data_IF_247976619352
#
_entry.id   IF_247976619352
#
_cell.length_a   1.000
_cell.length_b   1.000
_cell.length_c   1.000
_cell.angle_alpha   90.00
_cell.angle_beta   90.00
_cell.angle_gamma   90.00
#
_symmetry.space_group_name_H-M   'P 1'
#
loop_
_entity.id
_entity.type
_entity.pdbx_description
1 polymer ?
#
# COMPACT_ATOMS: atom_id res chain seq x y z
N UNK A 1 31.01 17.17 -12.14
CA UNK A 1 32.24 16.87 -12.04
C UNK A 1 32.40 15.52 -13.15
N UNK A 2 33.45 14.97 -13.63
CA UNK A 2 33.59 13.87 -14.74
C UNK A 2 33.47 12.89 -13.50
N UNK A 3 34.19 13.00 -12.18
CA UNK A 3 34.66 11.98 -11.08
C UNK A 3 32.98 12.27 -10.82
N UNK A 4 31.83 12.53 -10.81
CA UNK A 4 30.38 12.20 -10.02
C UNK A 4 29.88 11.89 -11.27
N UNK A 5 29.94 11.84 -12.47
CA UNK A 5 29.40 11.08 -13.60
C UNK A 5 30.25 9.39 -13.75
N UNK A 6 30.97 9.18 -13.47
CA UNK A 6 31.81 7.61 -13.14
C UNK A 6 31.08 6.98 -12.28
N UNK A 7 30.83 7.50 -10.64
CA UNK A 7 30.02 6.93 -10.45
C UNK A 7 28.88 6.65 -10.68
N UNK A 8 28.08 7.64 -11.09
CA UNK A 8 26.86 7.42 -11.71
C UNK A 8 26.85 5.92 -12.38
N UNK A 9 27.25 6.14 -13.79
CA UNK A 9 27.24 4.85 -14.60
C UNK A 9 28.13 3.93 -14.10
N UNK A 10 29.21 4.20 -13.13
CA UNK A 10 29.42 2.67 -12.59
C UNK A 10 28.62 2.17 -11.48
N UNK A 11 27.57 2.83 -10.67
CA UNK A 11 26.52 1.96 -10.14
C UNK A 11 25.40 1.72 -11.00
N UNK A 12 25.18 2.51 -12.20
CA UNK A 12 24.29 2.02 -13.43
C UNK A 12 24.62 0.82 -13.39
N UNK A 13 25.67 0.25 -14.16
CA UNK A 13 26.31 -0.67 -14.76
C UNK A 13 26.47 -2.20 -13.56
N UNK A 14 26.59 -1.57 -12.30
CA UNK A 14 26.17 -3.00 -11.78
C UNK A 14 24.84 -2.92 -11.02
N UNK A 15 24.02 -2.25 -11.21
CA UNK A 15 22.44 -2.52 -10.84
C UNK A 15 22.08 -3.45 -12.53
N UNK A 16 22.54 -3.29 -13.46
CA UNK A 16 22.10 -3.90 -14.78
C UNK A 16 22.55 -5.35 -14.90
N UNK A 17 23.68 -5.67 -14.55
CA UNK A 17 24.26 -6.80 -13.65
C UNK A 17 23.83 -7.48 -12.97
N UNK A 18 23.30 -6.89 -12.08
CA UNK A 18 22.80 -7.27 -10.96
C UNK A 18 23.47 -7.40 -9.55
N UNK A 19 24.65 -6.88 -9.85
CA UNK A 19 25.59 -6.91 -8.68
C UNK A 19 25.30 -5.40 -7.97
N UNK A 20 24.10 -5.64 -7.01
CA UNK A 20 23.12 -4.72 -6.27
C UNK A 20 24.23 -4.20 -5.46
N UNK A 21 25.27 -5.59 -4.54
CA UNK A 21 26.10 -5.19 -3.90
C UNK A 21 27.14 -3.68 -3.96
N UNK A 22 27.94 -3.96 -5.28
CA UNK A 22 28.69 -2.71 -5.57
C UNK A 22 28.06 -1.47 -6.47
N UNK A 23 26.83 -1.96 -6.72
CA UNK A 23 25.63 -0.53 -6.72
C UNK A 23 25.69 0.17 -5.72
N UNK A 24 25.20 -0.28 -4.68
CA UNK A 24 24.99 0.09 -3.40
C UNK A 24 26.26 0.80 -2.68
N UNK A 25 27.58 0.21 -2.80
CA UNK A 25 28.71 0.80 -2.28
C UNK A 25 29.04 1.87 -3.45
N UNK A 26 28.88 1.99 -4.30
CA UNK A 26 29.49 3.48 -5.26
C UNK A 26 28.69 4.27 -4.76
N UNK A 27 26.99 4.16 -4.86
CA UNK A 27 26.54 4.99 -4.37
C UNK A 27 26.40 5.93 -2.66
N UNK A 28 26.75 5.21 -2.13
CA UNK A 28 26.96 5.13 -0.30
C UNK A 28 28.33 6.18 -0.69
N UNK A 29 29.19 5.56 -1.10
CA UNK A 29 30.87 6.01 -1.62
C UNK A 29 30.35 7.70 -2.53
N UNK A 30 29.96 7.72 -3.27
CA UNK A 30 28.90 9.04 -3.54
C UNK A 30 28.89 10.11 -2.70
N UNK A 31 28.10 9.53 -1.89
CA UNK A 31 27.18 10.40 -0.85
C UNK A 31 28.07 10.74 0.37
N UNK A 32 29.16 9.68 0.55
CA UNK A 32 30.11 10.01 1.62
C UNK A 32 31.36 11.07 1.32
N UNK A 33 31.61 10.73 0.13
CA UNK A 33 32.58 12.20 -0.48
C UNK A 33 32.30 13.55 -1.21
N UNK A 34 31.01 13.42 -1.51
CA UNK A 34 30.68 14.94 -2.33
C UNK A 34 29.23 15.26 -1.30
N UNK A 35 28.77 14.82 0.32
CA UNK A 35 27.52 15.45 1.46
C UNK A 35 27.07 16.28 0.73
N UNK A 36 27.98 17.77 0.28
CA UNK A 36 27.20 19.10 0.05
C UNK A 36 27.03 19.39 -1.50
N UNK A 37 26.98 18.10 -2.46
CA UNK A 37 26.64 17.81 -3.59
C UNK A 37 25.33 17.67 -3.94
N UNK A 38 24.05 18.64 -4.63
CA UNK A 38 23.07 18.50 -4.95
C UNK A 38 22.82 16.75 -5.16
N UNK A 39 23.33 16.02 -5.82
CA UNK A 39 23.41 14.44 -6.32
C UNK A 39 23.78 13.47 -4.97
N UNK A 40 23.92 14.41 -4.08
CA UNK A 40 24.05 13.26 -2.69
C UNK A 40 22.95 12.12 -2.05
N UNK A 41 21.96 13.25 -2.21
CA UNK A 41 20.37 12.72 -1.60
C UNK A 41 20.22 12.16 -2.47
N UNK A 42 19.90 11.77 -3.60
CA UNK A 42 19.69 11.05 -4.72
C UNK A 42 20.73 9.63 -4.71
N UNK A 43 21.99 10.07 -4.35
CA UNK A 43 22.28 8.91 -4.00
C UNK A 43 22.24 8.13 -2.87
N UNK A 44 22.10 8.28 -1.88
CA UNK A 44 21.74 7.51 -0.90
C UNK A 44 20.51 7.13 -0.99
N UNK A 45 19.48 7.87 -1.43
CA UNK A 45 17.94 7.24 -2.04
C UNK A 45 18.92 5.59 -3.15
N UNK A 46 19.19 6.08 -4.07
CA UNK A 46 19.40 4.75 -4.95
C UNK A 46 20.25 3.87 -4.23
N UNK A 47 21.30 4.39 -3.44
CA UNK A 47 21.96 3.04 -2.52
C UNK A 47 21.13 2.23 -1.97
N UNK A 48 19.70 3.00 -1.13
CA UNK A 48 18.75 2.44 -0.23
C UNK A 48 17.98 1.51 -1.27
N UNK A 49 18.07 1.84 -2.70
CA UNK A 49 16.52 0.75 -3.24
C UNK A 49 18.05 -0.56 -3.30
N UNK A 50 19.32 -0.53 -4.17
CA UNK A 50 20.03 -1.32 -4.49
C UNK A 50 20.03 -1.98 -2.99
N UNK A 51 20.06 -1.53 -1.36
CA UNK A 51 20.30 -2.28 -0.67
C UNK A 51 18.69 -3.37 -0.40
N UNK A 52 17.53 -2.92 -0.70
CA UNK A 52 16.09 -3.47 -0.69
C UNK A 52 16.28 -4.38 -1.85
N UNK A 53 17.18 -4.44 -3.17
CA UNK A 53 17.19 -5.42 -4.20
C UNK A 53 18.25 -6.47 -3.43
N UNK A 54 18.57 -6.30 -2.45
CA UNK A 54 19.73 -7.52 -2.58
C UNK A 54 18.80 -8.91 -1.43
N UNK A 55 17.55 -8.31 -1.14
CA UNK A 55 16.59 -9.13 -0.17
C UNK A 55 16.48 -8.89 0.94
N UNK A 56 15.32 -9.33 1.63
CA UNK A 56 14.73 -9.18 2.76
C UNK A 56 15.87 -8.83 4.38
N UNK A 57 16.52 -9.87 3.93
CA UNK A 57 18.01 -9.42 5.21
C UNK A 57 18.15 -7.81 5.28
N UNK A 58 18.87 -7.72 4.09
CA UNK A 58 19.40 -5.95 3.62
C UNK A 58 18.36 -5.27 4.40
N UNK A 59 16.67 -5.33 4.51
CA UNK A 59 16.17 -4.51 4.92
C UNK A 59 16.56 -3.08 5.99
N UNK A 60 17.10 -4.02 6.93
CA UNK A 60 17.36 -2.82 8.18
C UNK A 60 18.74 -2.30 7.86
N UNK A 61 19.59 -2.27 6.80
CA UNK A 61 20.90 -1.41 6.21
C UNK A 61 19.99 -0.19 5.41
N UNK A 62 18.79 -1.26 4.46
CA UNK A 62 18.09 0.19 3.94
C UNK A 62 17.08 1.09 4.78
N UNK A 63 16.54 0.71 5.83
CA UNK A 63 15.85 1.82 6.35
C UNK A 63 17.17 2.89 7.10
N UNK A 64 18.13 1.92 7.41
CA UNK A 64 19.02 3.20 8.00
C UNK A 64 19.82 4.08 7.15
N UNK A 65 19.92 3.35 5.49
CA UNK A 65 20.41 4.58 3.92
C UNK A 65 19.24 5.86 4.30
N UNK A 66 17.67 5.31 4.59
CA UNK A 66 16.74 6.01 4.51
C UNK A 66 16.43 7.13 5.41
N UNK A 67 17.08 6.73 6.52
CA UNK A 67 17.20 7.30 7.60
C UNK A 67 18.18 8.68 7.79
N UNK A 68 19.33 8.11 7.29
CA UNK A 68 20.36 9.06 6.78
C UNK A 68 20.28 10.39 5.72
N UNK A 69 19.67 9.81 4.92
CA UNK A 69 19.11 10.89 3.53
C UNK A 69 17.99 11.81 4.58
N UNK A 70 16.87 11.28 5.34
CA UNK A 70 16.18 12.30 5.79
C UNK A 70 17.00 12.97 7.34
N UNK A 71 17.56 12.57 7.61
CA UNK A 71 18.66 13.25 8.66
C UNK A 71 19.65 14.83 8.18
N UNK A 72 20.18 14.06 7.27
CA UNK A 72 20.88 15.04 6.58
C UNK A 72 20.60 16.14 5.52
N UNK A 73 19.22 15.33 4.58
CA UNK A 73 19.02 16.39 3.49
C UNK A 73 17.18 16.54 3.79
N UNK A 74 17.21 16.84 5.16
CA UNK A 74 15.71 17.02 5.59
C UNK A 74 14.89 18.07 4.84
N UNK A 75 15.06 18.85 3.94
CA UNK A 75 14.19 20.02 2.92
C UNK A 75 14.71 19.69 1.84
N UNK A 76 15.12 18.58 1.37
CA UNK A 76 15.18 18.04 -0.48
C UNK A 76 14.00 17.04 -0.45
N UNK A 77 13.79 17.59 -1.65
CA UNK A 77 12.23 16.58 -2.05
C UNK A 77 12.28 15.56 -1.99
N UNK A 78 13.13 14.28 -2.15
CA UNK A 78 13.49 12.39 -1.70
C UNK A 78 13.28 12.77 -0.17
N UNK A 79 12.73 13.46 0.77
CA UNK A 79 12.77 13.40 2.24
C UNK A 79 11.44 12.73 2.47
N UNK A 80 10.67 12.94 1.71
CA UNK A 80 8.88 12.36 1.83
C UNK A 80 8.94 10.98 1.27
N UNK A 81 9.79 10.53 0.37
CA UNK A 81 9.88 9.18 -0.24
C UNK A 81 10.52 8.37 0.36
N UNK A 82 11.75 9.22 0.60
CA UNK A 82 12.83 8.12 2.08
C UNK A 82 12.20 7.77 3.00
N UNK A 83 11.45 8.86 4.06
CA UNK A 83 10.26 8.33 4.88
C UNK A 83 9.38 7.45 4.55
N UNK A 84 8.58 7.72 3.44
CA UNK A 84 7.63 6.80 2.90
C UNK A 84 8.04 5.38 2.65
N UNK A 85 9.70 5.29 2.36
CA UNK A 85 10.21 3.80 1.64
C UNK A 85 10.81 3.16 3.15
N UNK A 86 11.17 4.03 4.15
CA UNK A 86 11.71 3.57 5.02
C UNK A 86 10.56 2.93 6.23
N UNK A 87 9.38 3.18 6.07
CA UNK A 87 7.85 3.00 6.70
C UNK A 87 7.83 1.45 6.20
N UNK A 88 7.65 1.27 4.72
CA UNK A 88 7.46 0.26 4.01
C UNK A 88 8.15 -0.65 4.34
N UNK A 89 9.43 -0.45 4.42
CA UNK A 89 10.49 -1.54 4.91
C UNK A 89 10.00 -2.05 5.94
N UNK A 90 10.03 -1.19 7.18
CA UNK A 90 9.50 -1.70 8.72
C UNK A 90 8.18 -2.33 9.24
N UNK A 91 7.07 -1.91 7.80
CA UNK A 91 6.12 -2.81 8.09
C UNK A 91 6.34 -4.21 7.25
N UNK A 92 7.09 -4.21 6.38
CA UNK A 92 7.66 -5.45 5.87
C UNK A 92 8.55 -6.52 6.55
N UNK A 93 8.73 -5.79 7.78
CA UNK A 93 9.82 -6.51 8.96
C UNK A 93 8.79 -6.35 9.85
N UNK A 94 7.77 -6.60 9.82
CA UNK A 94 6.50 -6.61 10.88
C UNK A 94 6.58 -5.49 11.64
N UNK A 95 7.74 -4.52 11.93
CA UNK A 95 7.66 -3.48 12.95
C UNK A 95 6.68 -2.50 12.68
N UNK A 96 5.33 -2.93 12.77
CA UNK A 96 4.43 -2.00 12.22
C UNK A 96 3.92 -1.00 13.53
N UNK A 97 4.76 -1.26 14.47
CA UNK A 97 4.92 0.28 15.93
C UNK A 97 5.70 0.98 15.20
N UNK A 98 7.07 1.11 14.92
CA UNK A 98 7.86 2.11 14.27
C UNK A 98 7.30 2.63 12.80
N UNK A 99 7.15 1.70 11.82
CA UNK A 99 6.54 2.33 10.53
C UNK A 99 5.02 2.91 11.12
N UNK A 100 4.16 2.87 11.84
CA UNK A 100 2.90 3.94 12.18
C UNK A 100 3.70 4.84 12.59
N UNK A 101 4.96 5.08 13.42
CA UNK A 101 5.14 5.99 13.68
C UNK A 101 5.67 6.87 12.70
N UNK A 102 6.58 6.25 11.58
CA UNK A 102 7.05 7.16 10.78
C UNK A 102 6.06 7.34 9.69
N UNK A 103 5.14 6.93 9.19
CA UNK A 103 3.56 7.62 8.41
C UNK A 103 3.01 8.80 9.21
N UNK A 104 2.91 8.63 10.33
CA UNK A 104 2.51 9.32 11.18
C UNK A 104 2.98 10.71 10.93
N UNK A 105 4.43 10.71 11.19
CA UNK A 105 5.18 12.12 11.36
C UNK A 105 4.77 12.83 9.51
N UNK A 106 4.90 11.50 8.73
CA UNK A 106 4.77 12.45 7.30
C UNK A 106 3.31 12.97 7.37
N UNK A 107 1.97 12.24 7.87
CA UNK A 107 0.89 12.76 7.55
C UNK A 107 0.97 14.05 8.03
N UNK A 108 1.59 14.63 9.36
CA UNK A 108 1.29 15.69 10.16
C UNK A 108 2.35 16.38 9.26
N UNK A 109 3.79 16.20 8.99
CA UNK A 109 4.70 17.08 8.70
C UNK A 109 4.16 17.90 7.41
N UNK A 110 3.28 16.98 6.29
CA UNK A 110 3.40 17.03 5.31
C UNK A 110 1.52 16.68 4.61
N UNK A 111 1.04 17.94 5.97
CA UNK A 111 -0.55 18.00 5.44
C UNK A 111 -1.18 18.23 4.09
N UNK A 112 -0.04 18.56 2.85
CA UNK A 112 -0.93 18.79 1.64
C UNK A 112 -0.42 18.23 0.53
N UNK A 113 1.15 16.98 1.04
CA UNK A 113 1.25 16.28 0.00
C UNK A 113 0.49 15.82 -0.95
N UNK A 114 0.77 15.31 -2.45
CA UNK A 114 -0.26 14.72 -3.11
C UNK A 114 0.12 13.25 -2.72
N UNK A 115 0.78 12.59 -1.87
CA UNK A 115 1.03 10.88 -1.92
C UNK A 115 0.63 10.71 -0.58
N UNK A 116 -0.01 11.48 -0.23
CA UNK A 116 0.19 11.92 1.77
C UNK A 116 -1.20 10.61 1.65
N UNK A 117 -1.59 10.43 1.27
CA UNK A 117 -3.30 9.06 1.17
C UNK A 117 -2.01 7.78 1.38
N UNK A 118 -1.02 7.98 0.32
CA UNK A 118 -0.30 6.19 0.66
C UNK A 118 0.17 6.36 1.68
N UNK A 119 0.55 7.15 2.82
CA UNK A 119 1.57 7.32 3.78
C UNK A 119 -0.33 7.14 5.05
N UNK A 120 -1.48 7.38 4.91
CA UNK A 120 -2.70 7.31 5.51
C UNK A 120 -2.94 5.88 5.44
N UNK A 121 -3.27 5.29 4.16
CA UNK A 121 -3.31 4.04 4.09
C UNK A 121 -2.51 2.65 4.72
N UNK A 122 -1.57 2.95 4.45
CA UNK A 122 -0.12 2.30 5.24
C UNK A 122 -0.11 2.49 6.49
N UNK A 123 -0.15 3.90 7.07
CA UNK A 123 -0.74 3.52 8.65
C UNK A 123 -1.69 2.70 9.04
N UNK A 124 -2.87 2.72 8.49
CA UNK A 124 -4.63 2.21 8.49
C UNK A 124 -3.78 0.71 8.42
N UNK A 125 -2.70 0.36 7.41
CA UNK A 125 -2.43 -1.12 7.58
C UNK A 125 -1.50 -1.83 8.80
N UNK A 126 -0.74 -0.70 9.12
CA UNK A 126 -0.20 -1.06 10.59
C UNK A 126 -1.10 -1.29 11.91
N UNK A 127 -2.13 -0.14 12.05
CA UNK A 127 -2.77 -0.33 12.91
C UNK A 127 -3.78 -1.53 12.90
N UNK A 128 -4.56 -1.93 11.64
CA UNK A 128 -5.10 -3.40 11.83
C UNK A 128 -4.26 -4.55 11.98
N UNK A 129 -3.10 -4.41 12.26
CA UNK A 129 -1.98 -5.47 12.34
C UNK A 129 -2.28 -5.52 13.81
N UNK A 130 -1.56 -4.14 14.30
CA UNK A 130 -1.23 -4.13 16.01
C UNK A 130 -2.79 -4.42 16.75
N UNK A 131 -3.63 -3.72 16.27
CA UNK A 131 -5.49 -4.25 16.77
C UNK A 131 -5.35 -5.40 16.96
N UNK A 132 -5.14 -6.62 16.02
CA UNK A 132 -5.58 -7.72 16.43
C UNK A 132 -7.14 -7.67 16.51
N UNK A 133 -7.67 -8.30 17.43
CA UNK A 133 -9.08 -8.23 17.97
C UNK A 133 -9.47 -7.60 18.89
N UNK A 134 -8.74 -6.04 19.16
CA UNK A 134 -9.61 -5.00 20.32
C UNK A 134 -10.19 -4.37 19.00
N UNK A 135 -11.40 -4.13 19.74
CA UNK A 135 -12.69 -3.36 19.17
C UNK A 135 -12.62 -2.25 19.30
N UNK A 136 -11.67 -1.48 19.90
CA UNK A 136 -11.63 0.22 19.61
C UNK A 136 -10.54 0.15 18.80
N UNK A 137 -9.65 0.15 18.76
CA UNK A 137 -8.21 -0.06 18.03
C UNK A 137 -8.58 -0.47 16.38
N UNK A 138 -9.86 -1.51 16.40
CA UNK A 138 -10.55 -1.08 14.77
C UNK A 138 -11.25 0.15 14.34
N UNK A 139 -12.36 0.08 15.51
CA UNK A 139 -13.40 1.40 15.45
C UNK A 139 -11.99 2.54 15.15
N UNK A 140 -11.38 2.66 15.60
CA UNK A 140 -10.32 4.13 15.36
C UNK A 140 -9.94 3.79 13.67
N UNK A 141 -9.24 2.67 13.07
CA UNK A 141 -9.03 2.62 12.21
C UNK A 141 -10.46 2.96 11.17
N UNK A 142 -11.44 2.23 11.26
CA UNK A 142 -12.56 2.04 10.52
C UNK A 142 -12.81 3.80 10.31
N UNK A 143 -12.53 4.58 11.41
CA UNK A 143 -12.91 5.97 11.03
C UNK A 143 -11.62 6.60 9.81
N UNK A 144 -10.46 6.61 10.37
CA UNK A 144 -9.56 6.82 9.51
C UNK A 144 -9.90 6.29 8.04
N UNK A 145 -10.38 5.47 7.48
CA UNK A 145 -10.57 4.58 6.50
C UNK A 145 -11.82 5.24 6.04
N UNK A 146 -12.55 5.21 6.35
CA UNK A 146 -13.36 6.20 6.24
C UNK A 146 -13.36 7.63 5.37
N UNK A 147 -12.56 8.51 6.55
CA UNK A 147 -12.12 9.50 5.80
C UNK A 147 -11.35 9.98 4.56
N UNK A 148 -10.60 8.93 4.95
CA UNK A 148 -9.78 8.91 3.78
C UNK A 148 -10.72 8.50 2.14
N UNK A 149 -11.83 8.21 2.25
CA UNK A 149 -12.65 7.92 1.05
C UNK A 149 -13.13 8.99 0.59
N UNK A 150 -13.06 10.30 1.32
CA UNK A 150 -14.15 11.53 1.16
C UNK A 150 -13.16 12.01 0.69
N UNK A 151 -12.04 11.77 0.40
CA UNK A 151 -10.45 12.91 -0.25
C UNK A 151 -11.15 12.66 -1.83
N UNK A 152 -11.33 14.26 -1.82
CA UNK A 152 -11.60 13.99 -3.37
C UNK A 152 -11.20 13.86 -4.91
N UNK A 153 -9.69 13.87 -4.29
CA UNK A 153 -8.80 12.87 -5.73
C UNK A 153 -8.13 11.92 -5.15
N UNK A 154 -8.98 10.95 -4.41
CA UNK A 154 -7.93 9.68 -4.17
C UNK A 154 -8.26 8.78 -5.52
N UNK A 155 -7.14 8.47 -6.27
CA UNK A 155 -6.80 7.68 -7.16
C UNK A 155 -7.87 6.09 -6.75
N UNK A 156 -8.61 6.09 -8.07
CA UNK A 156 -9.84 4.85 -8.15
C UNK A 156 -8.73 3.39 -7.18
N UNK A 157 -8.05 2.90 -7.83
CA UNK A 157 -7.01 1.44 -6.60
C UNK A 157 -6.84 1.71 -5.88
N UNK A 158 -6.86 2.95 -5.35
CA UNK A 158 -6.72 3.23 -3.44
C UNK A 158 -8.12 3.50 -3.04
N UNK A 159 -9.06 4.03 -3.50
CA UNK A 159 -10.47 3.73 -3.33
C UNK A 159 -10.74 2.35 -2.92
N UNK A 160 -10.89 1.63 -4.27
CA UNK A 160 -11.21 -0.31 -3.65
C UNK A 160 -10.54 -0.77 -2.35
N UNK A 161 -9.25 -0.42 -2.28
CA UNK A 161 -8.39 -0.64 -1.06
C UNK A 161 -8.79 0.08 0.09
N UNK A 162 -9.23 1.28 0.19
CA UNK A 162 -9.63 1.69 1.46
C UNK A 162 -10.67 1.10 1.68
N UNK A 163 -11.65 1.24 0.80
CA UNK A 163 -12.74 0.65 0.83
C UNK A 163 -13.30 -0.68 1.30
N UNK A 164 -12.49 -1.90 0.91
CA UNK A 164 -12.31 -2.65 1.68
C UNK A 164 -11.76 -3.45 2.86
N UNK A 165 -10.78 -2.40 3.10
CA UNK A 165 -10.10 -2.63 4.49
C UNK A 165 -10.85 -2.07 5.64
N UNK A 166 -11.82 -0.80 5.19
CA UNK A 166 -12.42 -0.19 6.18
C UNK A 166 -14.03 -1.63 6.11
N UNK A 167 -14.14 -1.91 5.66
CA UNK A 167 -15.07 -2.93 5.78
C UNK A 167 -14.60 -4.45 6.46
N UNK A 168 -13.26 -4.71 5.98
CA UNK A 168 -12.60 -5.43 6.61
C UNK A 168 -12.47 -5.07 8.47
N UNK A 169 -12.18 -3.91 8.80
CA UNK A 169 -12.15 -3.16 10.36
C UNK A 169 -13.89 -3.78 10.83
N UNK A 170 -14.65 -2.96 9.93
CA UNK A 170 -16.22 -2.98 10.40
C UNK A 170 -16.29 -4.42 10.48
N UNK A 171 -16.12 -5.59 10.44
CA UNK A 171 -16.09 -6.87 10.24
C UNK A 171 -15.65 -7.56 11.68
N UNK A 172 -14.66 -6.96 11.88
CA UNK A 172 -13.35 -7.51 12.73
C UNK A 172 -14.36 -6.65 14.20
N UNK A 173 -14.22 -5.75 13.86
CA UNK A 173 -15.30 -5.31 14.89
C UNK A 173 -16.82 -5.72 15.35
N UNK A 174 -17.46 -6.68 14.72
CA UNK A 174 -18.52 -6.77 15.15
C UNK A 174 -19.88 -6.24 14.25
N UNK A 175 -19.70 -5.41 13.26
CA UNK A 175 -20.52 -4.50 12.95
C UNK A 175 -20.86 -4.54 11.25
N UNK A 176 -21.20 -5.67 11.35
CA UNK A 176 -21.17 -6.30 9.68
C UNK A 176 -22.43 -5.50 8.89
N UNK A 177 -23.50 -5.26 9.21
CA UNK A 177 -24.60 -4.49 8.55
C UNK A 177 -23.63 -3.61 7.74
N UNK A 178 -23.44 -2.47 8.45
CA UNK A 178 -22.44 -1.39 8.33
C UNK A 178 -21.27 -1.80 7.26
N UNK A 179 -20.57 -2.98 7.42
CA UNK A 179 -19.41 -3.43 6.78
C UNK A 179 -20.31 -4.05 4.97
N UNK A 180 -21.23 -4.91 5.06
CA UNK A 180 -22.18 -5.14 4.26
C UNK A 180 -22.34 -3.85 2.96
N UNK A 181 -23.17 -2.85 3.86
CA UNK A 181 -23.62 -1.46 3.25
C UNK A 181 -21.89 -1.03 2.53
N UNK A 182 -20.93 -0.67 3.06
CA UNK A 182 -19.72 -0.40 2.66
C UNK A 182 -19.28 -1.01 1.30
N UNK A 183 -19.06 -2.37 1.33
CA UNK A 183 -18.61 -3.29 0.43
C UNK A 183 -19.63 -3.28 -0.67
N UNK A 184 -21.01 -2.95 -0.59
CA UNK A 184 -22.23 -2.70 -1.20
C UNK A 184 -21.95 -1.82 -1.98
N UNK A 185 -21.76 -0.50 -1.59
CA UNK A 185 -21.62 0.95 -2.10
C UNK A 185 -20.35 1.06 -3.00
N UNK A 186 -19.17 -0.14 -2.65
CA UNK A 186 -17.73 -0.38 -3.51
C UNK A 186 -17.89 -1.05 -4.80
N UNK A 187 -18.65 -1.89 -4.38
CA UNK A 187 -18.97 -2.97 -6.04
C UNK A 187 -19.80 -1.62 -6.82
N UNK A 188 -21.17 -1.44 -6.56
CA UNK A 188 -22.07 0.04 -7.14
C UNK A 188 -21.17 0.95 -7.59
N UNK A 189 -20.42 1.62 -7.50
CA UNK A 189 -19.08 2.85 -7.85
C UNK A 189 -18.73 1.88 -9.10
N UNK A 190 -17.94 1.11 -8.92
CA UNK A 190 -17.33 0.47 -9.84
C UNK A 190 -18.14 -0.52 -10.93
N UNK A 191 -18.95 -1.16 -10.60
CA UNK A 191 -19.79 -2.30 -11.50
C UNK A 191 -20.79 -1.29 -11.77
N UNK A 192 -21.18 -0.16 -11.37
CA UNK A 192 -22.57 0.18 -11.48
C UNK A 192 -22.22 1.74 -12.84
N UNK A 193 -20.62 1.61 -13.16
CA UNK A 193 -19.96 2.83 -13.75
C UNK A 193 -18.80 2.67 -14.57
N UNK A 194 -19.51 1.58 -15.93
CA UNK A 194 -18.39 0.80 -17.02
C UNK A 194 -17.20 2.04 -17.08
N UNK A 195 -17.41 3.13 -17.11
CA UNK A 195 -15.92 4.06 -17.21
C UNK A 195 -14.54 3.86 -16.02
N UNK A 196 -15.56 3.70 -14.80
CA UNK A 196 -14.78 3.82 -13.72
C UNK A 196 -13.89 2.10 -13.67
N UNK A 197 -14.73 1.32 -13.70
CA UNK A 197 -14.47 -0.59 -14.21
C UNK A 197 -13.50 -0.53 -14.88
N UNK A 198 -13.62 0.15 -15.95
CA UNK A 198 -12.10 0.33 -17.10
C UNK A 198 -10.69 0.74 -16.68
N UNK A 199 -11.06 1.44 -15.55
CA UNK A 199 -10.33 2.42 -14.95
C UNK A 199 -9.17 2.08 -14.16
N UNK A 200 -9.97 1.28 -13.44
CA UNK A 200 -9.22 0.41 -12.47
C UNK A 200 -8.15 -0.44 -13.03
N UNK A 201 -6.41 -0.29 -12.30
CA UNK A 201 -5.80 -1.02 -12.56
C UNK A 201 -5.59 -2.29 -11.80
N UNK A 202 -4.65 -3.22 -11.95
CA UNK A 202 -4.48 -4.35 -11.31
C UNK A 202 -4.81 -4.24 -9.97
N UNK A 203 -4.02 -3.50 -8.95
CA UNK A 203 -4.15 -3.36 -7.53
C UNK A 203 -5.98 -3.19 -7.36
N UNK A 204 -6.41 -2.01 -8.19
CA UNK A 204 -7.69 -1.93 -7.70
C UNK A 204 -8.74 -2.96 -8.07
N UNK A 205 -8.49 -3.93 -9.14
CA UNK A 205 -9.35 -5.03 -9.51
C UNK A 205 -9.38 -5.54 -8.38
N UNK A 206 -7.92 -6.03 -7.80
CA UNK A 206 -7.52 -7.19 -6.67
C UNK A 206 -8.54 -6.57 -5.75
N UNK A 207 -8.72 -5.20 -5.08
CA UNK A 207 -9.23 -4.86 -4.36
C UNK A 207 -10.85 -5.26 -4.29
N UNK A 208 -11.05 -4.55 -5.62
CA UNK A 208 -12.41 -4.76 -5.60
C UNK A 208 -13.09 -6.15 -5.76
N UNK A 209 -12.15 -7.10 -6.28
CA UNK A 209 -12.84 -8.44 -6.22
C UNK A 209 -12.90 -9.53 -4.37
N UNK A 210 -11.83 -8.93 -3.75
CA UNK A 210 -11.81 -9.22 -2.59
C UNK A 210 -13.49 -8.68 -2.29
N UNK A 211 -13.66 -7.31 -2.09
CA UNK A 211 -14.71 -6.49 -1.51
C UNK A 211 -16.11 -7.62 -1.75
N UNK A 212 -16.18 -7.89 -3.34
CA UNK A 212 -17.18 -8.92 -3.91
C UNK A 212 -17.40 -9.92 -3.12
N UNK A 213 -16.22 -10.68 -3.18
CA UNK A 213 -16.16 -12.38 -2.80
C UNK A 213 -16.77 -12.07 -0.89
N UNK A 214 -15.71 -11.36 -0.35
CA UNK A 214 -16.21 -10.78 1.12
C UNK A 214 -18.30 -10.74 0.95
N UNK A 215 -18.24 -9.75 0.58
CA UNK A 215 -20.02 -9.52 0.28
C UNK A 215 -20.79 -10.53 0.19
N UNK A 216 -20.11 -11.22 -0.64
CA UNK A 216 -21.00 -12.76 -1.26
C UNK A 216 -20.72 -13.94 -0.01
N UNK A 217 -19.88 -13.98 0.64
CA UNK A 217 -19.95 -14.86 2.24
C UNK A 217 -20.82 -14.18 3.10
N UNK A 218 -20.90 -12.77 3.04
CA UNK A 218 -21.87 -12.37 4.02
C UNK A 218 -22.90 -12.74 3.94
N UNK A 219 -23.26 -12.70 2.84
CA UNK A 219 -24.70 -12.97 2.27
C UNK A 219 -24.91 -14.34 2.20
N UNK A 220 -24.20 -15.17 2.24
CA UNK A 220 -24.20 -17.07 2.38
C UNK A 220 -24.44 -16.93 4.11
N UNK A 221 -23.40 -16.24 4.47
CA UNK A 221 -23.57 -16.48 6.57
C UNK A 221 -25.11 -16.01 6.93
N UNK A 222 -25.44 -15.11 6.41
CA UNK A 222 -27.16 -15.00 6.04
C UNK A 222 -28.08 -15.58 5.57
N UNK A 223 -27.75 -16.70 5.17
CA UNK A 223 -28.71 -17.67 4.16
C UNK A 223 -29.07 -16.95 3.32
N UNK A 224 -28.53 -15.98 2.41
CA UNK A 224 -29.48 -15.13 1.22
C UNK A 224 -28.86 -15.56 0.08
N UNK A 225 -28.91 -16.55 -0.35
CA UNK A 225 -28.07 -17.51 -1.07
C UNK A 225 -28.31 -16.82 -2.72
N UNK A 226 -29.56 -16.17 -2.57
CA UNK A 226 -29.72 -15.38 -4.05
C UNK A 226 -28.94 -13.95 -4.57
N UNK A 227 -28.86 -13.17 -3.64
CA UNK A 227 -27.99 -12.32 -3.17
C UNK A 227 -26.64 -12.95 -3.36
N UNK A 228 -26.22 -13.45 -2.97
CA UNK A 228 -24.80 -13.33 -2.39
C UNK A 228 -24.44 -14.30 -4.54
N UNK A 229 -25.24 -15.20 -5.06
CA UNK A 229 -25.30 -15.67 -6.14
C UNK A 229 -24.66 -14.53 -7.13
N UNK A 230 -25.72 -13.25 -6.84
CA UNK A 230 -25.83 -12.24 -7.59
C UNK A 230 -24.40 -11.63 -7.47
N UNK A 231 -23.80 -11.61 -6.62
CA UNK A 231 -22.35 -10.99 -6.50
C UNK A 231 -21.64 -11.63 -7.37
N UNK A 232 -21.24 -12.82 -6.41
CA UNK A 232 -20.36 -14.27 -7.36
C UNK A 232 -20.55 -13.97 -9.09
N UNK A 233 -21.83 -13.78 -9.48
CA UNK A 233 -21.72 -14.31 -10.99
C UNK A 233 -21.23 -12.53 -11.51
N UNK A 234 -20.94 -11.36 -11.03
CA UNK A 234 -20.63 -10.24 -11.29
C UNK A 234 -19.19 -10.37 -11.25
N UNK A 235 -18.63 -10.94 -9.81
CA UNK A 235 -17.15 -11.04 -10.28
C UNK A 235 -16.55 -12.11 -11.24
N UNK A 236 -17.64 -12.85 -11.63
CA UNK A 236 -17.10 -13.58 -12.90
C UNK A 236 -17.41 -12.91 -14.51
N UNK A 237 -18.66 -12.20 -14.40
CA UNK A 237 -18.55 -11.61 -15.62
C UNK A 237 -17.97 -10.25 -15.92
N UNK A 238 -17.41 -9.23 -14.81
CA UNK A 238 -16.02 -8.56 -14.89
C UNK A 238 -14.73 -8.94 -15.14
N UNK A 239 -14.95 -10.58 -15.08
CA UNK A 239 -13.34 -11.51 -15.25
C UNK A 239 -12.85 -10.87 -13.85
N UNK A 240 -12.36 -10.58 -12.87
CA UNK A 240 -12.12 -10.00 -11.75
C UNK A 240 -11.38 -11.33 -11.27
N UNK A 241 -10.10 -10.73 -10.32
CA UNK A 241 -9.14 -11.82 -9.69
C UNK A 241 -10.33 -12.70 -8.67
N UNK A 242 -9.62 -14.13 -8.68
CA UNK A 242 -10.04 -15.12 -7.74
C UNK A 242 -11.69 -15.54 -8.19
N UNK A 243 -12.06 -15.35 -10.25
CA UNK A 243 -13.40 -15.56 -10.65
C UNK A 243 -13.57 -17.11 -10.25
N UNK A 244 -12.50 -17.97 -10.11
CA UNK A 244 -12.25 -19.40 -9.77
C UNK A 244 -13.24 -19.91 -8.55
N UNK A 245 -12.94 -18.53 -7.52
CA UNK A 245 -13.73 -18.97 -6.29
C UNK A 245 -15.09 -18.41 -6.61
N UNK A 246 -15.67 -17.90 -7.28
CA UNK A 246 -16.97 -17.23 -7.74
C UNK A 246 -17.38 -18.17 -8.30
N UNK A 247 -16.87 -18.79 -9.19
CA UNK A 247 -17.81 -20.21 -9.89
C UNK A 247 -17.88 -21.40 -8.96
N UNK A 248 -16.78 -22.01 -8.07
CA UNK A 248 -17.14 -22.92 -7.30
C UNK A 248 -18.48 -21.96 -6.51
N UNK A 249 -18.44 -21.27 -5.46
CA UNK A 249 -19.63 -20.91 -4.83
C UNK A 249 -20.98 -20.93 -4.96
N UNK A 250 -20.73 -20.36 -6.86
CA UNK A 250 -22.20 -20.37 -7.21
C UNK A 250 -22.56 -21.93 -7.61
N UNK A 251 -21.99 -22.70 -8.44
CA UNK A 251 -22.20 -24.30 -7.90
C UNK A 251 -22.67 -24.83 -6.90
N UNK A 252 -21.87 -24.51 -5.60
CA UNK A 252 -22.31 -25.35 -4.36
C UNK A 252 -23.35 -24.70 -3.97
N UNK A 253 -24.34 -23.07 -4.25
CA UNK A 253 -25.42 -22.32 -4.04
C UNK A 253 -26.30 -23.14 -5.11
N UNK A 254 -25.98 -23.71 -6.02
CA UNK A 254 -27.21 -24.85 -7.18
C UNK A 254 -27.57 -25.70 -6.53
N UNK A 255 -26.63 -26.46 -5.73
CA UNK A 255 -26.81 -27.91 -5.09
C UNK A 255 -27.98 -27.63 -3.92
#
# INVERSE_FOLDING_TARGET
>A
TAALRSYLIEAAYHGLIGDFVSAQATMTKLAEIYPQNPLAPQALFEAALYCERRGAEFYPQAVVLHNDLATQYGTDPLFYYARLKQGNLLRSMNNFAGAQIVYENLINGFPTHEMRYIAELSRADCMLALAGNDFDGLADVAVILERLLDLPNLPLDFQAEAAQKWAFALIKSGSIEKAKEVLWLSADRFIGDGEKAVALGAAGRYWLARSMLQLGEIFEEQDNLAEARKVYRQVIAYNLPGRHIAISRVDQILE
#
